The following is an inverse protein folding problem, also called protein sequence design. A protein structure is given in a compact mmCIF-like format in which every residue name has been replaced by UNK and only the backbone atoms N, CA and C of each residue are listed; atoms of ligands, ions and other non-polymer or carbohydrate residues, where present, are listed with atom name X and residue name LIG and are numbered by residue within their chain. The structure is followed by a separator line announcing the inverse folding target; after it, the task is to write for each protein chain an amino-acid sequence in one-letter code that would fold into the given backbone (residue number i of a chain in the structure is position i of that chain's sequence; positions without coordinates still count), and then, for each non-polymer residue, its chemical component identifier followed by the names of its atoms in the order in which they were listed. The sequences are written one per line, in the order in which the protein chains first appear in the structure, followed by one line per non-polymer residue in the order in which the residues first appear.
data_IF_036682641130
#
_entry.id   IF_036682641130
#
_cell.length_a   1.000
_cell.length_b   1.000
_cell.length_c   1.000
_cell.angle_alpha   90.00
_cell.angle_beta   90.00
_cell.angle_gamma   90.00
#
_symmetry.space_group_name_H-M   'P 1'
#
loop_
_entity.id
_entity.type
_entity.pdbx_description
1 polymer ?
#
# COMPACT_ATOMS: atom_id res chain seq x y z
N UNK A 1 23.53 1.53 -23.87
CA UNK A 1 23.70 1.15 -22.36
C UNK A 1 22.00 0.65 -22.06
N UNK A 2 22.66 -0.56 -21.88
CA UNK A 2 20.76 -1.09 -21.43
C UNK A 2 21.13 -1.58 -19.87
N UNK A 3 19.73 -0.88 -18.86
CA UNK A 3 20.21 -0.56 -17.64
C UNK A 3 18.48 -1.08 -17.11
N UNK A 4 18.08 -1.37 -15.91
CA UNK A 4 16.85 -1.65 -15.48
C UNK A 4 16.79 -0.60 -14.24
N UNK A 5 15.83 0.04 -14.52
CA UNK A 5 14.92 1.28 -13.87
C UNK A 5 13.97 0.73 -13.34
N UNK A 6 13.78 0.59 -11.98
CA UNK A 6 12.01 0.43 -11.37
C UNK A 6 11.66 -1.28 -12.08
N UNK A 7 12.88 -1.92 -12.33
CA UNK A 7 12.29 -3.38 -12.73
C UNK A 7 12.22 -3.65 -14.01
N UNK A 8 11.88 -2.23 -15.02
CA UNK A 8 12.27 -2.12 -16.48
C UNK A 8 13.58 -2.30 -16.96
N UNK A 9 13.34 -3.16 -18.42
CA UNK A 9 14.50 -2.89 -19.21
C UNK A 9 14.45 -1.56 -20.17
N UNK A 10 15.67 -0.59 -19.54
CA UNK A 10 15.58 0.46 -20.31
C UNK A 10 16.76 0.47 -21.50
N UNK A 11 16.74 0.88 -22.59
CA UNK A 11 18.23 1.19 -23.44
C UNK A 11 18.35 2.66 -23.69
N UNK A 12 18.95 3.19 -23.29
CA UNK A 12 19.65 4.77 -23.83
C UNK A 12 21.01 4.56 -24.70
N UNK A 13 21.20 6.11 -25.55
CA UNK A 13 22.36 6.48 -25.12
C UNK A 13 23.09 6.97 -24.34
N UNK A 14 24.69 6.67 -24.46
CA UNK A 14 25.39 6.48 -23.26
C UNK A 14 25.51 8.70 -22.65
N UNK A 15 25.31 9.17 -23.48
CA UNK A 15 24.99 10.90 -23.56
C UNK A 15 24.19 11.05 -22.32
N UNK A 16 22.51 10.37 -22.76
CA UNK A 16 21.36 10.79 -21.79
C UNK A 16 21.39 9.81 -20.37
N UNK A 17 22.69 8.42 -20.78
CA UNK A 17 22.16 7.89 -19.31
C UNK A 17 23.99 8.65 -18.71
N UNK A 18 24.33 9.48 -18.48
CA UNK A 18 25.47 10.17 -17.61
C UNK A 18 24.86 11.46 -17.07
N UNK A 19 24.00 11.77 -18.22
CA UNK A 19 23.25 12.73 -17.23
C UNK A 19 22.30 12.13 -15.53
N UNK A 20 21.67 11.29 -15.94
CA UNK A 20 21.35 10.64 -14.74
C UNK A 20 22.04 9.62 -13.53
N UNK A 21 23.31 9.26 -14.04
CA UNK A 21 24.21 8.24 -13.11
C UNK A 21 25.09 9.30 -12.31
N UNK A 22 25.08 8.52 -11.15
CA UNK A 22 25.42 8.99 -10.32
C UNK A 22 27.08 8.77 -10.36
N UNK A 23 27.53 7.98 -11.42
CA UNK A 23 29.01 8.07 -11.12
C UNK A 23 29.45 6.44 -10.36
N UNK A 24 28.83 5.90 -9.73
CA UNK A 24 28.64 4.65 -8.85
C UNK A 24 28.63 3.47 -9.07
N UNK A 25 29.44 2.45 -9.33
CA UNK A 25 29.16 1.30 -9.67
C UNK A 25 29.41 0.02 -9.25
N UNK A 26 28.60 -0.88 -8.95
CA UNK A 26 28.21 -1.87 -8.22
C UNK A 26 28.97 -2.94 -8.90
N UNK A 27 30.04 -3.40 -9.04
CA UNK A 27 30.96 -4.93 -9.78
C UNK A 27 30.52 -6.24 -8.93
N UNK A 28 29.97 -7.04 -9.03
CA UNK A 28 29.59 -8.11 -8.56
C UNK A 28 30.28 -9.27 -9.53
N UNK A 29 31.26 -9.67 -9.36
CA UNK A 29 31.89 -10.76 -9.93
C UNK A 29 31.68 -11.84 -9.40
N UNK A 30 30.51 -13.13 -10.19
CA UNK A 30 30.68 -14.25 -9.22
C UNK A 30 31.30 -15.31 -9.37
N UNK A 31 32.00 -15.97 -8.24
CA UNK A 31 33.13 -16.74 -7.93
C UNK A 31 32.03 -18.05 -7.93
N UNK A 32 32.36 -19.39 -7.62
CA UNK A 32 32.59 -20.71 -7.39
C UNK A 32 31.60 -20.55 -5.79
N UNK A 33 32.13 -19.51 -4.65
CA UNK A 33 31.43 -19.44 -3.72
C UNK A 33 30.56 -18.64 -3.34
N UNK A 34 29.82 -17.78 -4.83
CA UNK A 34 28.93 -16.70 -4.78
C UNK A 34 27.38 -17.34 -4.49
N UNK A 35 27.16 -18.26 -3.30
CA UNK A 35 25.81 -18.92 -3.24
C UNK A 35 25.38 -17.98 -2.26
N UNK A 36 23.77 -17.75 -2.23
CA UNK A 36 23.14 -17.22 -0.73
C UNK A 36 23.41 -18.68 0.20
N UNK A 37 23.77 -17.84 1.05
CA UNK A 37 23.37 -18.56 2.51
C UNK A 37 22.11 -19.40 2.70
N UNK A 38 22.19 -20.89 2.64
CA UNK A 38 20.64 -21.40 2.87
C UNK A 38 19.63 -21.02 1.86
N UNK A 39 20.08 -20.78 0.71
CA UNK A 39 18.89 -20.60 -0.45
C UNK A 39 17.55 -21.49 -0.62
N UNK A 40 18.28 -23.16 -0.40
CA UNK A 40 16.92 -23.96 -0.63
C UNK A 40 16.24 -23.47 1.11
N UNK A 41 16.65 -23.37 2.01
CA UNK A 41 15.73 -22.97 2.60
C UNK A 41 14.88 -21.62 2.62
N UNK A 42 15.56 -20.42 2.18
CA UNK A 42 15.13 -19.24 2.11
C UNK A 42 13.64 -19.48 0.88
N UNK A 43 14.07 -19.63 -0.20
CA UNK A 43 13.63 -20.37 -1.30
C UNK A 43 11.90 -21.21 -0.71
N UNK A 44 12.24 -22.33 -0.33
CA UNK A 44 10.94 -22.58 0.22
C UNK A 44 9.88 -21.95 1.44
N UNK A 45 10.44 -21.19 1.98
CA UNK A 45 9.87 -20.02 2.58
C UNK A 45 9.11 -19.42 1.82
N UNK A 46 9.85 -19.05 0.91
CA UNK A 46 8.68 -17.75 -0.25
C UNK A 46 7.70 -18.67 -0.84
N UNK A 47 8.39 -19.94 -1.51
CA UNK A 47 7.21 -20.87 -1.97
C UNK A 47 5.95 -21.13 -1.34
N UNK A 48 6.41 -21.46 0.20
CA UNK A 48 5.33 -21.23 1.29
C UNK A 48 4.60 -20.59 1.76
N UNK A 49 4.86 -19.09 1.51
CA UNK A 49 4.52 -17.89 1.69
C UNK A 49 3.45 -17.36 0.62
N UNK A 50 4.04 -17.45 -0.76
CA UNK A 50 2.87 -17.80 -2.08
C UNK A 50 1.72 -18.12 -2.02
N UNK A 51 2.48 -20.13 -1.90
CA UNK A 51 1.21 -21.19 -1.71
C UNK A 51 0.11 -20.70 -0.54
N UNK A 52 0.35 -19.97 0.42
CA UNK A 52 -0.06 -19.77 1.63
C UNK A 52 -1.50 -18.19 1.67
N UNK A 53 -0.61 -17.87 0.71
CA UNK A 53 -0.88 -16.49 0.07
C UNK A 53 -2.02 -16.50 -0.93
N UNK A 54 -1.87 -17.43 -1.50
CA UNK A 54 -2.35 -18.25 -2.86
C UNK A 54 -4.28 -19.22 -2.60
N UNK A 55 -3.94 -20.34 -1.37
CA UNK A 55 -4.83 -20.66 -0.72
C UNK A 55 -5.92 -19.31 -0.09
N UNK A 56 -5.41 -18.30 0.85
CA UNK A 56 -6.19 -17.89 1.44
C UNK A 56 -7.36 -16.92 0.24
N UNK A 57 -6.59 -16.86 -0.62
CA UNK A 57 -7.50 -15.49 -2.11
C UNK A 57 -8.51 -16.32 -2.42
N UNK A 58 -8.00 -17.96 -2.52
CA UNK A 58 -9.18 -18.54 -3.25
C UNK A 58 -10.15 -19.31 -2.02
N UNK A 59 -9.96 -19.50 -0.77
CA UNK A 59 -10.97 -20.10 0.47
C UNK A 59 -11.67 -18.41 0.13
N UNK A 60 -11.08 -17.81 0.16
CA UNK A 60 -12.05 -15.67 0.35
C UNK A 60 -12.79 -16.56 -1.22
N UNK A 61 -12.30 -16.34 -2.50
CA UNK A 61 -13.31 -16.24 -3.46
C UNK A 61 -14.50 -17.06 -3.31
N UNK A 62 -13.67 -18.00 -3.38
CA UNK A 62 -14.76 -19.61 -2.88
C UNK A 62 -15.90 -19.08 -1.80
N UNK A 63 -15.69 -18.85 -0.77
CA UNK A 63 -16.83 -18.40 0.20
C UNK A 63 -17.61 -17.34 -0.37
N UNK A 64 -17.03 -16.12 -0.75
CA UNK A 64 -18.19 -15.45 -1.21
C UNK A 64 -19.02 -16.00 -2.48
N UNK A 65 -18.43 -16.88 -3.29
CA UNK A 65 -19.44 -17.33 -4.72
C UNK A 65 -20.32 -18.14 -3.79
N UNK A 66 -20.33 -19.06 -2.76
CA UNK A 66 -20.72 -19.90 -2.08
C UNK A 66 -22.00 -19.39 -1.61
N UNK A 67 -21.92 -17.56 -1.06
CA UNK A 67 -22.45 -16.83 -0.16
C UNK A 67 -23.29 -16.50 -1.45
N UNK A 68 -22.75 -16.02 -2.59
CA UNK A 68 -23.58 -15.67 -3.82
C UNK A 68 -24.81 -15.91 -4.18
N UNK A 69 -23.96 -18.01 -4.21
CA UNK A 69 -25.53 -18.94 -5.10
C UNK A 69 -26.28 -18.66 -3.93
N UNK A 70 -25.99 -18.95 -2.31
CA UNK A 70 -26.93 -18.91 -1.15
C UNK A 70 -27.74 -17.76 -1.22
N UNK A 71 -27.29 -16.47 -1.71
CA UNK A 71 -28.30 -15.82 -1.56
C UNK A 71 -29.06 -15.48 -3.31
N UNK A 72 -28.90 -16.07 -3.99
CA UNK A 72 -29.49 -16.24 -5.56
C UNK A 72 -29.16 -15.02 -6.42
N UNK A 73 -27.93 -14.46 -5.72
CA UNK A 73 -27.24 -13.37 -6.45
C UNK A 73 -27.29 -13.68 -8.51
N UNK A 74 -26.61 -14.51 -8.33
CA UNK A 74 -26.47 -15.35 -9.69
C UNK A 74 -27.65 -15.24 -10.51
N UNK A 75 -28.87 -15.52 -10.06
CA UNK A 75 -30.03 -15.54 -10.67
C UNK A 75 -30.67 -14.60 -11.08
N UNK A 76 -30.69 -13.31 -10.80
CA UNK A 76 -30.91 -11.92 -10.67
C UNK A 76 -30.30 -11.03 -11.47
N UNK A 77 -30.40 -10.92 -12.80
CA UNK A 77 -29.54 -9.93 -13.49
C UNK A 77 -29.24 -8.58 -12.53
N UNK A 78 -30.31 -7.96 -11.91
CA UNK A 78 -29.87 -6.77 -11.37
C UNK A 78 -29.21 -6.75 -9.96
N UNK A 79 -29.45 -7.81 -9.48
CA UNK A 79 -28.01 -8.38 -8.41
C UNK A 79 -27.08 -8.69 -8.64
N UNK A 80 -26.52 -9.37 -9.72
CA UNK A 80 -25.67 -10.19 -9.57
C UNK A 80 -24.48 -8.14 -10.76
N UNK A 81 -25.43 -7.35 -11.69
CA UNK A 81 -25.19 -5.94 -11.94
C UNK A 81 -24.60 -5.43 -11.42
N UNK A 82 -25.45 -5.08 -9.77
CA UNK A 82 -24.98 -4.49 -8.50
C UNK A 82 -23.69 -4.63 -8.01
N UNK A 83 -23.89 -6.46 -8.17
CA UNK A 83 -22.51 -7.09 -7.21
C UNK A 83 -21.00 -6.80 -8.35
N UNK A 84 -21.76 -6.53 -9.29
CA UNK A 84 -20.02 -6.38 -10.54
C UNK A 84 -19.64 -5.37 -10.28
N UNK A 85 -21.02 -4.37 -10.27
CA UNK A 85 -20.83 -2.68 -10.27
C UNK A 85 -19.81 -2.07 -8.83
N UNK A 86 -20.49 -2.57 -7.98
CA UNK A 86 -19.54 -2.87 -6.34
C UNK A 86 -18.23 -3.51 -6.58
N UNK A 87 -17.65 -4.58 -7.18
CA UNK A 87 -16.41 -4.90 -6.91
C UNK A 87 -15.72 -4.08 -7.99
N UNK A 88 -16.26 -3.27 -8.93
CA UNK A 88 -15.49 -2.40 -9.82
C UNK A 88 -15.07 -1.22 -9.09
N UNK A 89 -16.07 -0.61 -8.42
CA UNK A 89 -16.03 0.63 -7.44
C UNK A 89 -14.89 0.61 -6.21
N UNK A 90 -15.00 -0.85 -6.00
CA UNK A 90 -13.65 -1.35 -4.88
C UNK A 90 -12.46 -1.18 -5.44
N UNK A 91 -12.46 -1.54 -6.24
CA UNK A 91 -11.09 -1.85 -7.03
C UNK A 91 -10.49 -0.71 -7.31
N UNK A 92 -11.16 0.27 -7.91
CA UNK A 92 -11.29 1.67 -8.41
C UNK A 92 -10.79 2.77 -6.98
N UNK A 93 -11.96 2.95 -6.16
CA UNK A 93 -11.57 3.01 -4.82
C UNK A 93 -10.33 3.04 -4.07
N UNK A 94 -9.89 1.41 -4.33
CA UNK A 94 -8.89 0.97 -3.70
C UNK A 94 -7.04 1.32 -4.44
N UNK A 95 -6.92 1.38 -5.75
CA UNK A 95 -6.18 2.19 -6.51
C UNK A 95 -6.50 4.23 -5.79
N UNK A 96 -7.24 4.21 -6.26
CA UNK A 96 -7.59 5.65 -5.50
C UNK A 96 -6.54 5.98 -3.97
N UNK A 97 -7.29 4.69 -3.06
CA UNK A 97 -6.29 4.86 -1.71
C UNK A 97 -4.84 4.73 -1.98
N UNK A 98 -4.79 4.11 -2.71
CA UNK A 98 -2.85 3.81 -2.36
C UNK A 98 -2.38 4.81 -3.18
N UNK A 99 -3.14 5.64 -4.76
CA UNK A 99 -2.45 6.84 -4.98
C UNK A 99 -2.12 8.07 -3.91
N UNK A 100 -3.52 8.05 -3.01
CA UNK A 100 -3.16 8.97 -1.77
C UNK A 100 -2.33 8.61 -0.72
N UNK A 101 -1.96 7.10 -0.69
CA UNK A 101 -1.08 7.13 0.29
C UNK A 101 0.40 7.12 -0.51
N UNK A 102 0.57 7.69 -1.67
CA UNK A 102 2.07 7.34 -2.11
C UNK A 102 2.55 6.36 -2.22
N UNK A 103 1.73 5.24 -2.43
CA UNK A 103 2.35 4.15 -2.91
C UNK A 103 2.06 3.84 -4.39
N UNK A 104 3.81 3.79 -4.98
CA UNK A 104 3.86 3.50 -6.00
C UNK A 104 2.78 2.40 -6.67
N UNK A 105 1.86 2.51 -7.63
CA UNK A 105 1.11 1.74 -8.21
C UNK A 105 1.51 1.87 -9.74
N UNK A 106 2.01 0.76 -10.29
CA UNK A 106 1.56 0.87 -11.85
C UNK A 106 0.15 1.16 -12.84
N UNK A 107 -0.47 0.37 -12.40
CA UNK A 107 -1.56 0.26 -12.38
C UNK A 107 -2.54 1.63 -12.35
N UNK A 108 -2.34 1.83 -11.48
CA UNK A 108 -3.19 3.41 -10.94
C UNK A 108 -2.23 4.82 -11.77
N UNK A 109 -0.97 4.71 -12.14
CA UNK A 109 -0.38 5.31 -12.66
C UNK A 109 -0.90 5.23 -14.66
N UNK A 110 -0.66 3.92 -14.95
CA UNK A 110 -1.05 3.99 -16.12
C UNK A 110 -3.01 4.21 -16.36
N UNK A 111 -3.47 4.24 -15.35
CA UNK A 111 -5.22 4.97 -15.58
C UNK A 111 -5.05 6.12 -15.45
N UNK A 112 -4.32 6.78 -14.91
CA UNK A 112 -3.84 8.58 -14.54
C UNK A 112 -3.23 8.95 -15.43
N UNK A 113 -2.84 8.28 -16.35
CA UNK A 113 -1.70 8.69 -17.80
C UNK A 113 -2.64 8.81 -18.95
N UNK A 114 -3.76 8.04 -18.54
CA UNK A 114 -4.67 7.93 -20.03
C UNK A 114 -4.86 9.44 -20.42
N UNK A 115 -4.93 10.54 -19.77
CA UNK A 115 -5.45 11.79 -20.26
C UNK A 115 -4.62 13.08 -19.95
N UNK A 116 -3.84 13.33 -20.88
CA UNK A 116 -2.28 14.08 -21.22
C UNK A 116 -2.94 15.43 -19.87
N UNK A 117 -3.69 16.10 -19.20
CA UNK A 117 -3.81 16.86 -18.01
C UNK A 117 -4.46 16.67 -16.89
N UNK A 118 -3.81 15.40 -16.47
CA UNK A 118 -4.27 14.72 -15.37
C UNK A 118 -3.59 14.78 -14.08
N UNK A 119 -3.54 15.49 -13.00
CA UNK A 119 -2.89 15.20 -11.94
C UNK A 119 -3.70 14.80 -10.63
N UNK A 120 -3.11 13.32 -10.24
CA UNK A 120 -4.17 12.88 -9.25
C UNK A 120 -3.85 13.29 -7.92
N UNK A 121 -2.62 13.66 -7.86
CA UNK A 121 -1.62 13.65 -6.41
C UNK A 121 -2.11 15.02 -5.78
N UNK A 122 -2.20 16.61 -6.80
CA UNK A 122 -3.01 17.73 -6.03
C UNK A 122 -4.20 17.42 -5.37
N UNK A 123 -5.30 17.01 -6.07
CA UNK A 123 -6.72 16.62 -5.46
C UNK A 123 -6.47 15.73 -4.65
N UNK A 124 -5.93 15.01 -4.33
CA UNK A 124 -6.12 14.29 -3.08
C UNK A 124 -5.19 14.44 -2.02
N UNK A 125 -4.25 15.47 -2.46
CA UNK A 125 -3.73 16.04 -0.85
C UNK A 125 -4.11 17.38 -0.80
N UNK A 126 -4.88 17.91 -1.23
CA UNK A 126 -5.84 18.80 -1.26
C UNK A 126 -6.80 18.77 0.56
N UNK A 127 -7.10 19.87 0.99
CA UNK A 127 -7.92 19.85 2.49
C UNK A 127 -9.07 19.35 2.09
N UNK A 128 -9.98 19.57 0.79
CA UNK A 128 -11.37 19.49 0.12
C UNK A 128 -11.40 18.09 -0.25
N UNK A 129 -10.06 17.01 -0.46
CA UNK A 129 -10.29 15.38 -0.26
C UNK A 129 -10.63 14.68 1.09
N UNK A 130 -10.47 15.82 2.40
CA UNK A 130 -10.46 15.08 3.80
C UNK A 130 -11.74 15.70 4.54
N UNK A 131 -12.71 15.06 5.04
CA UNK A 131 -13.79 15.35 5.59
C UNK A 131 -12.67 15.50 7.31
N UNK A 132 -13.68 16.80 7.61
CA UNK A 132 -12.73 17.28 8.87
C UNK A 132 -11.34 17.23 9.19
N UNK A 133 -10.83 17.12 8.23
CA UNK A 133 -9.21 16.66 7.81
C UNK A 133 -8.81 16.04 8.47
N UNK A 134 -9.22 14.63 8.82
CA UNK A 134 -9.45 13.59 9.80
C UNK A 134 -9.38 12.46 8.31
N UNK A 135 -11.00 12.40 7.90
CA UNK A 135 -11.39 10.97 6.88
C UNK A 135 -11.20 11.54 5.51
N UNK A 136 -10.45 10.78 4.82
CA UNK A 136 -10.56 11.30 2.89
C UNK A 136 -11.53 10.55 2.43
N UNK A 137 -11.68 11.16 1.37
CA UNK A 137 -13.41 10.83 0.29
C UNK A 137 -12.90 8.95 0.02
N UNK A 138 -11.25 9.50 -0.51
CA UNK A 138 -10.97 7.59 -0.81
C UNK A 138 -11.33 6.65 0.05
N UNK A 139 -11.16 7.20 1.12
CA UNK A 139 -10.98 5.77 2.48
C UNK A 139 -12.62 5.69 2.60
N UNK A 140 -14.05 6.93 2.53
CA UNK A 140 -15.33 6.74 2.61
C UNK A 140 -15.79 6.01 1.44
N UNK A 141 -14.90 6.34 0.35
CA UNK A 141 -15.76 5.36 -1.13
C UNK A 141 -15.27 3.92 -1.19
N UNK A 142 -13.79 3.17 -0.39
CA UNK A 142 -13.54 2.07 -0.37
C UNK A 142 -14.95 1.78 0.47
N UNK A 143 -14.56 2.43 1.58
CA UNK A 143 -16.04 1.71 3.07
C UNK A 143 -17.37 1.56 2.49
N UNK A 144 -17.68 2.61 1.68
CA UNK A 144 -18.88 2.51 0.96
C UNK A 144 -18.97 1.38 -0.29
N UNK A 145 -18.47 1.00 -0.81
CA UNK A 145 -18.35 0.04 -1.40
C UNK A 145 -18.22 -1.66 -0.98
N UNK A 146 -17.64 -1.00 0.01
CA UNK A 146 -16.97 -2.73 1.21
C UNK A 146 -18.66 -2.75 1.71
N UNK A 147 -19.70 -1.97 2.20
CA UNK A 147 -20.84 -1.71 2.82
C UNK A 147 -21.52 -2.32 1.86
N UNK A 148 -21.84 -1.69 0.85
CA UNK A 148 -22.49 -2.29 -0.51
C UNK A 148 -22.41 -4.09 -0.52
N UNK A 149 -21.45 -4.27 -0.65
CA UNK A 149 -20.93 -5.90 -0.80
C UNK A 149 -21.57 -6.79 0.39
N UNK A 150 -20.90 -6.03 1.42
CA UNK A 150 -21.43 -6.59 2.86
C UNK A 150 -22.71 -6.95 2.43
N UNK A 151 -24.26 -6.03 2.31
CA UNK A 151 -25.36 -5.33 2.63
C UNK A 151 -25.49 -7.03 1.75
N UNK A 152 -25.27 -6.49 0.63
CA UNK A 152 -25.94 -7.62 -0.78
C UNK A 152 -25.46 -8.90 -0.56
N UNK A 153 -24.66 -9.63 0.65
CA UNK A 153 -23.98 -10.68 0.60
C UNK A 153 -24.52 -11.53 2.27
N UNK A 154 -24.49 -10.42 2.83
CA UNK A 154 -24.91 -10.50 4.30
C UNK A 154 -26.54 -10.67 4.44
N UNK A 155 -27.11 -9.70 4.59
CA UNK A 155 -28.26 -9.11 5.05
C UNK A 155 -28.59 -8.56 3.55
N UNK A 156 -29.59 -9.43 2.43
CA UNK A 156 -30.52 -9.06 1.73
C UNK A 156 -31.98 -8.36 1.67
N UNK A 157 -31.97 -8.89 3.29
CA UNK A 157 -33.37 -7.82 4.00
C UNK A 157 -33.10 -6.37 3.97
N UNK A 158 -31.82 -5.84 3.93
CA UNK A 158 -31.64 -4.50 3.71
C UNK A 158 -31.37 -3.82 2.78
N UNK A 159 -31.60 -4.18 1.46
CA UNK A 159 -31.54 -4.25 0.21
C UNK A 159 -31.68 -3.03 -0.76
N UNK A 160 -33.21 -2.65 0.22
CA UNK A 160 -33.65 -1.70 0.05
C UNK A 160 -33.03 -0.04 0.81
N UNK A 161 -32.61 -0.10 1.63
CA UNK A 161 -31.29 1.31 2.12
C UNK A 161 -30.49 1.20 1.30
N UNK A 162 -29.82 0.35 0.60
CA UNK A 162 -28.46 0.65 -0.44
C UNK A 162 -28.80 1.35 -1.66
N UNK A 163 -30.40 1.51 -1.81
CA UNK A 163 -30.82 2.46 -2.45
C UNK A 163 -30.64 3.84 -2.03
N UNK A 164 -31.46 4.09 -0.85
CA UNK A 164 -30.94 5.17 -0.17
C UNK A 164 -30.30 5.78 -0.32
N UNK A 165 -28.94 4.99 0.16
CA UNK A 165 -27.83 5.35 0.47
C UNK A 165 -27.24 5.88 -1.00
N UNK A 166 -27.59 4.88 -2.22
CA UNK A 166 -26.97 5.24 -2.92
C UNK A 166 -27.42 6.63 -3.67
N UNK A 167 -28.63 7.22 -3.54
CA UNK A 167 -29.23 8.37 -4.22
C UNK A 167 -28.77 9.51 -2.98
N UNK A 168 -28.46 9.22 -1.73
CA UNK A 168 -27.61 9.95 -0.53
C UNK A 168 -26.44 10.52 -1.30
N UNK A 169 -25.51 9.52 -2.03
CA UNK A 169 -24.39 9.48 -2.31
C UNK A 169 -24.24 10.22 -3.79
N UNK A 170 -25.65 10.45 -4.33
CA UNK A 170 -25.31 11.46 -5.74
C UNK A 170 -25.35 12.48 -5.67
N UNK A 171 -25.86 13.86 -4.95
CA UNK A 171 -25.07 15.20 -4.69
C UNK A 171 -23.53 15.32 -4.39
N UNK A 172 -22.82 14.22 -3.92
CA UNK A 172 -21.69 14.38 -3.61
C UNK A 172 -20.78 14.29 -5.07
N UNK A 173 -21.06 13.74 -6.09
CA UNK A 173 -20.66 13.73 -7.55
C UNK A 173 -20.84 14.47 -7.93
N UNK A 174 -21.90 15.65 -7.95
CA UNK A 174 -21.65 16.61 -8.57
C UNK A 174 -21.22 17.77 -7.78
N UNK A 175 -20.72 18.02 -6.95
CA UNK A 175 -19.93 18.59 -5.41
C UNK A 175 -18.51 18.54 -5.99
N UNK A 176 -17.57 16.91 -6.41
CA UNK A 176 -16.75 16.90 -6.89
C UNK A 176 -16.26 16.76 -8.54
N UNK A 177 -17.37 17.20 -9.32
CA UNK A 177 -17.22 17.49 -10.28
C UNK A 177 -16.91 19.13 -10.48
N UNK A 178 -17.84 20.00 -9.63
CA UNK A 178 -17.86 20.67 -9.83
C UNK A 178 -16.46 21.89 -9.14
N UNK A 179 -15.98 20.98 -8.10
CA UNK A 179 -14.70 21.37 -7.48
C UNK A 179 -13.59 21.30 -8.26
N UNK A 180 -13.83 19.78 -8.87
CA UNK A 180 -12.58 19.78 -10.32
C UNK A 180 -12.14 20.63 -11.45
N UNK A 181 -13.51 21.13 -11.90
CA UNK A 181 -13.44 21.69 -12.74
C UNK A 181 -13.29 23.29 -12.14
N UNK A 182 -13.92 23.64 -11.25
CA UNK A 182 -13.95 25.32 -11.01
C UNK A 182 -12.93 25.85 -9.77
N UNK A 183 -12.36 24.94 -8.73
CA UNK A 183 -11.98 24.93 -7.98
C UNK A 183 -10.05 24.92 -8.15
N UNK A 184 -9.85 23.04 -8.50
CA UNK A 184 -8.79 22.68 -8.51
C UNK A 184 -7.76 23.04 -9.88
N UNK A 185 -8.82 23.29 -11.13
CA UNK A 185 -8.50 23.00 -12.55
C UNK A 185 -7.87 22.03 -12.96
N UNK A 186 -8.04 20.96 -12.75
CA UNK A 186 -7.58 19.77 -13.12
C UNK A 186 -8.54 18.40 -12.98
N UNK A 187 -8.41 17.88 -13.80
CA UNK A 187 -8.96 16.38 -13.67
C UNK A 187 -8.45 14.85 -13.11
N UNK A 188 -9.35 14.81 -11.86
CA UNK A 188 -8.73 13.29 -11.10
C UNK A 188 -9.53 11.82 -12.08
N UNK A 189 -9.08 11.60 -13.28
CA UNK A 189 -9.90 9.70 -13.78
C UNK A 189 -10.25 8.97 -13.02
N UNK A 190 -9.37 9.02 -11.62
CA UNK A 190 -9.99 7.61 -10.88
C UNK A 190 -11.27 8.56 -9.90
N UNK A 191 -11.12 9.41 -9.47
CA UNK A 191 -12.27 10.26 -8.86
C UNK A 191 -13.68 10.25 -9.86
N UNK A 192 -13.19 10.55 -10.87
CA UNK A 192 -14.21 10.59 -12.13
C UNK A 192 -15.01 8.99 -12.44
N UNK A 193 -14.06 8.09 -12.09
CA UNK A 193 -14.76 7.05 -12.62
C UNK A 193 -15.62 6.08 -11.68
N UNK A 194 -15.12 6.26 -9.79
CA UNK A 194 -16.09 6.07 -8.72
C UNK A 194 -17.28 7.33 -9.13
N UNK A 195 -17.45 8.32 -9.45
CA UNK A 195 -18.59 8.92 -9.34
C UNK A 195 -19.64 8.30 -11.00
N UNK A 196 -18.61 8.17 -11.86
CA UNK A 196 -19.27 7.58 -13.31
C UNK A 196 -20.10 5.90 -12.35
N UNK A 197 -19.36 5.21 -11.47
CA UNK A 197 -19.90 3.84 -11.13
C UNK A 197 -20.85 4.27 -10.06
N UNK A 198 -21.37 5.14 -9.54
CA UNK A 198 -22.30 5.97 -8.77
C UNK A 198 -23.40 5.70 -9.35
N UNK A 199 -23.43 6.92 -10.71
CA UNK A 199 -24.47 6.81 -11.29
C UNK A 199 -25.10 5.63 -12.48
N UNK A 200 -24.08 4.11 -12.56
CA UNK A 200 -24.71 3.30 -12.93
C UNK A 200 -24.88 2.43 -11.55
N UNK A 201 -24.77 2.67 -10.70
CA UNK A 201 -25.44 1.66 -9.61
C UNK A 201 -27.02 2.60 -9.71
N UNK A 202 -26.79 3.60 -9.43
CA UNK A 202 -28.23 4.51 -9.56
C UNK A 202 -29.43 3.79 -10.47
N UNK A 203 -28.89 3.99 -11.95
CA UNK A 203 -29.40 3.40 -12.85
C UNK A 203 -30.08 1.90 -12.78
N UNK A 204 -28.99 1.25 -12.06
CA UNK A 204 -29.31 -0.03 -11.68
C UNK A 204 -30.59 -0.30 -11.07
N UNK A 205 -30.38 0.33 -10.12
CA UNK A 205 -31.60 0.73 -9.29
C UNK A 205 -32.61 0.81 -9.37
N UNK A 206 -32.88 2.11 -10.30
CA UNK A 206 -34.29 2.34 -10.92
C UNK A 206 -34.51 1.28 -11.82
N UNK A 207 -33.93 0.64 -12.59
CA UNK A 207 -34.40 -0.37 -13.60
C UNK A 207 -34.47 -1.85 -13.15
N UNK A 208 -34.52 -2.35 -12.26
CA UNK A 208 -34.45 -3.19 -11.20
C UNK A 208 -35.32 -3.50 -10.40
N UNK A 209 -36.14 -2.05 -9.83
CA UNK A 209 -37.19 -1.67 -9.22
C UNK A 209 -36.57 -1.58 -7.66
N UNK A 210 -35.70 -2.28 -7.72
CA UNK A 210 -35.14 -2.53 -6.07
C UNK A 210 -35.02 -1.21 -5.29
N UNK A 211 -35.67 0.24 -5.83
CA UNK A 211 -36.15 1.37 -5.00
C UNK A 211 -37.41 0.77 -4.40
N UNK A 212 -37.43 0.09 -3.21
CA UNK A 212 -38.54 -0.16 -2.62
C UNK A 212 -38.28 1.09 -1.30
N UNK A 213 -40.00 1.52 -0.42
CA UNK A 213 -39.71 2.15 1.09
C UNK A 213 -39.33 1.09 1.88
N UNK A 214 -37.68 1.38 2.68
CA UNK A 214 -37.28 0.46 3.42
C UNK A 214 -38.59 0.37 4.98
N UNK A 215 -38.34 -1.01 5.05
CA UNK A 215 -39.23 -0.65 6.64
C UNK A 215 -38.39 -0.32 7.84
N UNK A 216 -38.91 0.87 8.39
CA UNK A 216 -38.06 2.37 9.20
C UNK A 216 -37.87 1.43 10.76
N UNK A 217 -37.39 0.28 11.10
CA UNK A 217 -37.11 -0.35 11.90
C UNK A 217 -35.83 0.40 13.01
N UNK A 218 -36.19 0.82 14.08
CA UNK A 218 -34.71 1.49 14.75
C UNK A 218 -33.66 0.15 14.43
N UNK A 219 -33.59 -1.23 14.36
CA UNK A 219 -32.82 -2.00 14.95
C UNK A 219 -32.05 -1.78 13.05
N UNK A 220 -32.94 -2.26 11.99
CA UNK A 220 -32.42 -2.11 10.76
C UNK A 220 -31.62 -0.78 10.49
N UNK A 221 -31.74 0.10 11.06
CA UNK A 221 -31.35 1.81 11.05
C UNK A 221 -29.39 1.75 11.62
N UNK A 222 -29.74 0.79 12.49
CA UNK A 222 -28.94 1.03 13.92
C UNK A 222 -27.78 -0.09 12.72
N UNK A 223 -28.26 -0.65 12.74
CA UNK A 223 -27.56 -2.21 11.65
C UNK A 223 -26.57 -1.37 10.32
N UNK A 224 -27.44 -0.32 9.13
CA UNK A 224 -26.86 0.06 8.52
C UNK A 224 -26.41 1.20 8.90
N UNK A 225 -26.20 2.20 9.89
CA UNK A 225 -25.22 3.02 10.37
C UNK A 225 -24.22 2.40 10.78
N UNK A 226 -24.29 1.20 11.35
CA UNK A 226 -23.07 0.92 11.65
C UNK A 226 -21.92 0.01 10.34
N UNK A 227 -22.64 -0.44 9.80
CA UNK A 227 -22.54 -1.38 8.48
C UNK A 227 -21.71 -0.20 7.46
N UNK A 228 -21.92 1.07 7.36
CA UNK A 228 -21.60 1.88 6.94
C UNK A 228 -20.84 2.69 7.36
N UNK A 229 -20.36 3.20 8.60
CA UNK A 229 -19.27 4.08 9.36
C UNK A 229 -18.20 3.20 9.60
N UNK A 230 -18.37 2.16 10.10
CA UNK A 230 -16.99 0.65 10.40
C UNK A 230 -16.05 0.77 9.45
N UNK A 231 -16.16 0.57 8.23
CA UNK A 231 -15.11 -0.01 7.13
C UNK A 231 -14.60 1.33 6.89
N UNK A 232 -14.82 2.46 6.73
CA UNK A 232 -14.14 3.49 6.28
C UNK A 232 -13.35 3.97 7.60
N UNK A 233 -14.05 4.00 8.65
CA UNK A 233 -13.40 4.26 10.02
C UNK A 233 -11.87 3.57 10.07
N UNK A 234 -12.38 1.88 10.08
CA UNK A 234 -11.30 0.82 9.85
C UNK A 234 -10.04 1.19 8.91
N UNK A 235 -10.58 1.63 7.83
CA UNK A 235 -10.04 2.19 6.53
C UNK A 235 -8.80 2.70 7.23
N UNK A 236 -9.40 4.07 7.42
CA UNK A 236 -8.64 5.11 8.18
C UNK A 236 -7.39 4.57 9.04
N UNK A 237 -7.96 4.82 9.81
CA UNK A 237 -6.70 3.61 10.93
C UNK A 237 -5.75 2.55 10.71
N UNK A 238 -6.48 1.75 9.89
CA UNK A 238 -5.44 0.61 8.71
C UNK A 238 -4.05 1.73 8.23
N UNK A 239 -4.91 2.80 7.04
CA UNK A 239 -4.09 3.74 6.10
C UNK A 239 -3.28 4.78 6.98
N UNK A 240 -3.76 5.27 8.64
CA UNK A 240 -2.78 5.95 8.97
C UNK A 240 -1.74 4.78 9.76
N UNK A 241 -1.86 3.57 10.06
CA UNK A 241 -0.78 3.22 10.73
C UNK A 241 0.44 2.42 10.17
N UNK A 242 -0.21 2.33 8.21
CA UNK A 242 0.86 2.00 7.62
C UNK A 242 1.33 3.13 6.99
N UNK A 243 1.28 4.41 6.87
CA UNK A 243 2.04 5.39 6.30
C UNK A 243 2.52 5.62 7.78
N UNK A 244 2.18 5.59 8.38
CA UNK A 244 3.10 5.94 9.47
C UNK A 244 4.31 5.07 10.09
N UNK A 245 4.24 3.73 9.72
CA UNK A 245 5.21 2.42 9.42
C UNK A 245 6.09 2.87 8.13
N UNK A 246 5.79 3.02 7.30
CA UNK A 246 6.58 3.75 6.10
C UNK A 246 7.49 4.61 6.32
N UNK A 247 6.95 5.70 6.64
CA UNK A 247 7.48 7.02 6.87
C UNK A 247 8.87 6.58 8.02
N UNK A 248 8.68 5.83 9.18
CA UNK A 248 9.19 5.54 10.05
C UNK A 248 10.64 4.75 9.41
N UNK A 249 10.19 4.08 8.50
CA UNK A 249 11.63 3.10 7.57
C UNK A 249 12.31 3.82 6.72
N UNK A 250 11.67 4.71 6.08
CA UNK A 250 12.45 5.73 4.75
C UNK A 250 13.14 6.72 5.63
N UNK A 251 12.91 6.93 6.69
CA UNK A 251 13.57 7.71 8.06
C UNK A 251 14.53 7.18 8.27
N UNK A 252 14.45 5.80 8.77
CA UNK A 252 15.68 5.17 9.24
C UNK A 252 16.44 4.64 8.10
N UNK A 253 15.96 4.28 7.36
CA UNK A 253 17.24 4.42 5.77
C UNK A 253 17.85 5.42 5.53
N UNK A 254 17.22 6.59 5.12
CA UNK A 254 17.88 8.33 5.67
C UNK A 254 19.00 8.04 6.59
N UNK A 255 18.60 7.61 8.05
CA UNK A 255 19.31 8.27 8.97
C UNK A 255 20.84 7.64 9.25
N UNK A 256 20.56 6.18 8.35
CA UNK A 256 21.38 5.16 8.13
C UNK A 256 22.43 5.68 6.70
N UNK A 257 21.57 5.74 5.93
CA UNK A 257 22.94 6.02 4.93
C UNK A 257 23.61 7.67 4.94
N UNK A 258 23.24 8.83 6.00
CA UNK A 258 23.56 9.60 6.54
C UNK A 258 24.92 9.19 7.94
N UNK A 259 24.66 8.47 8.31
CA UNK A 259 25.58 7.50 9.05
C UNK A 259 26.69 6.90 8.48
N UNK A 260 26.57 6.86 7.27
CA UNK A 260 27.67 5.73 6.09
C UNK A 260 28.05 6.51 5.59
N UNK A 261 28.38 8.01 6.07
CA UNK A 261 28.73 9.17 5.03
C UNK A 261 29.85 9.16 5.32
N UNK A 262 31.50 9.45 4.81
CA UNK A 262 32.23 8.89 5.44
C UNK A 262 33.07 10.64 6.31
N UNK A 263 32.27 10.90 6.00
CA UNK A 263 32.78 12.39 6.82
C UNK A 263 32.16 12.76 8.14
N UNK A 264 30.84 12.01 8.33
CA UNK A 264 29.86 11.73 9.36
C UNK A 264 29.99 10.36 10.27
N UNK A 265 31.10 9.73 9.33
CA UNK A 265 31.50 8.19 10.15
C UNK A 265 32.74 9.07 10.82
N UNK A 266 33.23 9.85 10.70
CA UNK A 266 34.77 10.09 10.76
C UNK A 266 34.66 11.12 11.78
N UNK A 267 33.67 12.14 12.04
CA UNK A 267 32.86 12.94 12.93
C UNK A 267 32.57 12.24 14.29
N UNK A 268 31.79 11.36 14.03
CA UNK A 268 31.54 10.72 15.09
C UNK A 268 32.41 9.59 15.96
N UNK A 269 33.38 9.14 15.15
CA UNK A 269 34.45 7.95 15.47
C UNK A 269 35.31 9.08 16.30
N UNK A 270 35.96 10.48 15.87
CA UNK A 270 36.69 11.36 16.34
C UNK A 270 35.82 11.70 17.93
N UNK A 271 34.29 11.99 18.07
CA UNK A 271 34.19 12.20 19.29
C UNK A 271 33.97 10.96 20.21
N UNK A 272 34.42 9.76 19.73
CA UNK A 272 34.09 8.65 20.72
C UNK A 272 35.54 9.20 22.01
N UNK A 273 35.43 8.47 23.09
CA UNK A 273 36.44 8.41 23.94
C UNK A 273 37.50 7.59 23.13
N UNK A 274 39.21 8.13 23.40
CA UNK A 274 39.82 7.50 23.26
C UNK A 274 40.20 6.65 24.13
N UNK A 275 40.50 4.94 24.37
CA UNK A 275 41.37 4.43 25.42
C UNK A 275 42.51 3.67 24.95
N UNK A 276 43.32 4.26 25.57
CA UNK A 276 44.66 3.41 25.51
C UNK A 276 44.55 1.43 25.81
N UNK A 277 45.19 0.99 24.44
CA UNK A 277 45.05 -0.55 24.94
C UNK A 277 46.65 -0.70 24.90
N UNK A 278 46.31 -1.90 26.31
CA UNK A 278 48.19 -2.10 26.48
C UNK A 278 47.95 -3.56 25.36
N UNK A 279 49.08 -3.40 24.73
CA UNK A 279 49.39 -4.44 23.70
C UNK A 279 49.79 -5.57 24.19
N UNK A 280 50.04 -5.84 25.79
CA UNK A 280 50.82 -6.45 26.49
C UNK A 280 50.28 -7.54 27.00
N UNK A 281 49.01 -6.65 26.99
CA UNK A 281 47.99 -7.92 27.68
C UNK A 281 46.91 -8.64 27.00
N UNK A 282 46.96 -8.67 25.57
CA UNK A 282 46.31 -9.10 24.29
C UNK A 282 46.99 -10.17 24.10
N UNK A 283 46.50 -11.47 24.26
CA UNK A 283 47.44 -12.54 23.96
C UNK A 283 46.79 -13.21 22.70
N UNK A 284 45.49 -12.72 22.05
CA UNK A 284 45.17 -13.29 20.73
C UNK A 284 45.47 -12.48 19.72
N UNK A 285 46.26 -12.35 18.58
CA UNK A 285 46.41 -11.66 17.55
C UNK A 285 45.94 -12.46 16.41
N UNK A 286 44.56 -11.59 15.82
CA UNK A 286 44.81 -12.75 14.42
C UNK A 286 45.03 -11.46 13.02
N UNK A 287 45.26 -11.81 12.23
CA UNK A 287 45.77 -11.06 11.07
C UNK A 287 47.44 -10.17 11.12
N UNK A 288 47.52 -9.48 10.59
CA UNK A 288 48.78 -8.80 9.87
C UNK A 288 49.46 -7.59 11.30
N UNK A 289 50.35 -8.17 12.16
CA UNK A 289 50.67 -7.31 12.39
C UNK A 289 51.11 -5.77 12.34
N UNK A 290 51.40 -5.43 11.26
CA UNK A 290 51.40 -4.24 10.59
C UNK A 290 50.62 -3.62 9.60
N UNK A 291 49.38 -3.82 10.03
CA UNK A 291 48.21 -3.73 9.67
C UNK A 291 48.19 -2.13 9.87
N UNK A 292 47.50 -1.18 9.06
CA UNK A 292 47.45 0.42 9.19
C UNK A 292 45.93 0.50 10.51
N UNK A 293 45.14 -0.79 10.54
CA UNK A 293 44.51 -0.71 10.86
C UNK A 293 44.21 -1.56 11.96
N UNK A 294 44.01 -1.47 13.47
CA UNK A 294 44.24 -2.62 14.48
C UNK A 294 42.61 -2.68 15.16
N UNK A 295 42.09 -3.60 15.44
CA UNK A 295 40.41 -3.85 16.11
C UNK A 295 40.87 -5.02 17.50
N UNK A 296 40.58 -3.80 18.40
CA UNK A 296 40.64 -4.65 19.79
C UNK A 296 39.53 -5.00 20.20
N UNK A 297 39.09 -6.04 20.50
CA UNK A 297 37.73 -6.65 21.25
C UNK A 297 37.87 -7.44 22.76
N UNK A 298 37.54 -6.59 23.56
CA UNK A 298 37.30 -6.86 24.90
C UNK A 298 36.14 -7.98 25.01
N UNK A 299 35.98 -9.37 25.13
CA UNK A 299 35.73 -10.28 25.37
C UNK A 299 35.08 -11.28 26.74
N UNK A 300 34.41 -11.07 26.93
CA UNK A 300 33.26 -11.67 28.25
C UNK A 300 33.40 -13.13 27.81
N UNK A 301 34.03 -14.33 28.43
CA UNK A 301 33.47 -15.75 28.02
C UNK A 301 31.83 -16.02 28.21
N UNK A 302 31.37 -15.18 29.81
CA UNK A 302 30.05 -15.50 29.80
C UNK A 302 28.97 -14.78 29.21
N UNK A 303 29.66 -14.08 28.49
CA UNK A 303 28.62 -12.58 27.14
C UNK A 303 28.20 -14.07 26.03
N UNK A 304 26.94 -13.99 26.14
CA UNK A 304 26.35 -14.29 24.87
C UNK A 304 26.02 -13.78 23.57
N UNK A 305 26.12 -12.47 23.30
CA UNK A 305 26.64 -11.88 22.17
C UNK A 305 27.59 -11.95 21.60
N UNK A 306 28.70 -11.94 22.74
CA UNK A 306 30.03 -12.08 22.44
C UNK A 306 30.79 -13.53 21.81
N UNK A 307 30.03 -14.40 22.03
CA UNK A 307 29.94 -15.90 21.83
C UNK A 307 29.63 -16.09 20.45
N UNK A 308 27.97 -14.97 19.79
CA UNK A 308 27.79 -15.27 18.32
C UNK A 308 28.95 -14.39 18.21
N UNK A 309 29.13 -13.69 18.33
CA UNK A 309 30.26 -12.95 17.41
C UNK A 309 31.45 -13.60 16.99
N UNK A 310 32.70 -14.33 18.01
CA UNK A 310 33.24 -15.26 17.51
C UNK A 310 32.53 -16.22 17.05
N UNK A 311 31.58 -16.95 16.08
CA UNK A 311 31.22 -18.31 15.86
C UNK A 311 31.08 -17.12 14.55
N UNK A 312 31.26 -16.37 13.81
CA UNK A 312 30.96 -15.59 12.45
C UNK A 312 32.83 -15.28 11.63
#
# INVERSE_FOLDING_TARGET
IDYIWKGEQSHSPIETFNEVWSGVVLVAEPDEQSTEPDYKRHRTKEILRIIQRSILWLLLSAGVLLLCIHQNITHSFGLCALFVTNLAGLYISYLLLLKQSHTESEYADKICSLFHQTDCNNILESDAAKIGGVLSWSEVGLGYFISNITLLICYPSLISYLSIINICALPYTLWSVWYQYKIAKQWCVLCLLVQLLLWVLFTINISTGLIQQPDFLISHLVAVCIIYACPPLLINLLTSTITKANKLQSVTQELNSIKNTDEVFLAILKKQPYHTVDHSTSQIIFGNRKARLGITILTNPHCEPCAKMHKR
#
